data_IF_860930210625
#
_entry.id   IF_860930210625
#
_cell.length_a   1.000
_cell.length_b   1.000
_cell.length_c   1.000
_cell.angle_alpha   90.00
_cell.angle_beta   90.00
_cell.angle_gamma   90.00
#
_symmetry.space_group_name_H-M   'P 1'
#
loop_
_entity.id
_entity.type
_entity.pdbx_description
1 polymer ?
#
# COMPACT_ATOMS: atom_id res chain seq x y z
N UNK A 1 5.76 -5.76 10.21
CA UNK A 1 6.10 -4.71 9.00
C UNK A 1 4.80 -4.56 8.52
N UNK A 2 4.19 -3.38 8.04
CA UNK A 2 3.00 -3.20 7.48
C UNK A 2 3.21 -2.66 5.73
N UNK A 3 2.87 -3.43 4.79
CA UNK A 3 3.05 -2.95 3.08
C UNK A 3 1.84 -2.25 2.56
N UNK A 4 1.70 -1.35 2.23
CA UNK A 4 1.05 -1.46 0.90
C UNK A 4 1.65 -0.87 -0.49
N UNK A 5 1.39 -2.32 -1.52
CA UNK A 5 1.38 -2.28 -2.58
C UNK A 5 0.54 -1.37 -3.32
N UNK A 6 0.99 -0.37 -4.35
CA UNK A 6 -0.09 0.37 -5.17
C UNK A 6 0.04 0.03 -6.40
N UNK A 7 -0.93 -0.32 -7.28
CA UNK A 7 -0.76 -0.58 -9.01
C UNK A 7 -1.24 0.86 -9.31
N UNK A 8 -0.50 1.61 -10.44
CA UNK A 8 -1.19 2.74 -11.16
C UNK A 8 -1.73 2.48 -12.37
N UNK A 9 -2.45 3.28 -12.79
CA UNK A 9 -2.83 3.29 -14.40
C UNK A 9 -1.86 3.15 -15.47
N UNK A 10 -1.01 3.71 -15.09
CA UNK A 10 0.31 3.93 -16.59
C UNK A 10 1.17 2.41 -16.23
N UNK A 11 0.80 1.67 -15.41
CA UNK A 11 1.43 -0.07 -15.69
C UNK A 11 2.14 0.21 -14.56
N UNK A 12 2.81 1.16 -13.76
CA UNK A 12 3.72 0.97 -12.56
C UNK A 12 3.31 0.82 -11.01
N UNK A 13 4.32 0.28 -10.54
CA UNK A 13 3.43 -0.40 -8.72
C UNK A 13 4.95 0.18 -7.96
N UNK A 14 4.52 0.47 -6.79
CA UNK A 14 5.08 0.55 -5.44
C UNK A 14 5.05 0.79 -4.71
N UNK A 15 6.04 -0.05 -3.61
CA UNK A 15 5.45 -0.56 -2.49
C UNK A 15 5.93 0.48 -1.34
N UNK A 16 5.02 0.99 -0.39
CA UNK A 16 4.86 1.32 0.88
C UNK A 16 5.15 1.06 2.17
N UNK A 17 6.03 0.96 3.11
CA UNK A 17 6.34 0.30 4.47
C UNK A 17 5.96 1.26 5.38
N UNK A 18 5.18 1.02 6.29
CA UNK A 18 4.55 1.15 7.67
C UNK A 18 4.91 0.51 8.77
N UNK A 19 5.38 1.47 9.63
CA UNK A 19 5.51 0.89 11.12
C UNK A 19 4.10 0.46 11.79
N UNK A 20 3.05 1.07 11.45
CA UNK A 20 1.45 0.64 11.85
C UNK A 20 0.51 0.48 11.06
N UNK A 21 -0.41 -0.68 11.75
CA UNK A 21 -1.65 -0.73 10.37
C UNK A 21 -2.48 0.58 10.53
N UNK A 22 -2.53 1.21 11.22
CA UNK A 22 -3.37 2.48 11.07
C UNK A 22 -2.80 3.18 9.87
N UNK A 23 -1.81 3.52 10.05
CA UNK A 23 -1.01 4.48 9.04
C UNK A 23 -1.11 3.89 7.41
N UNK A 24 -0.71 2.37 7.75
CA UNK A 24 -0.91 1.83 6.44
C UNK A 24 -2.50 1.75 5.66
N UNK A 25 -3.67 1.54 6.71
CA UNK A 25 -4.84 1.67 6.29
C UNK A 25 -5.36 2.95 6.03
N UNK A 26 -4.78 4.01 6.30
CA UNK A 26 -4.73 5.55 5.93
C UNK A 26 -4.48 6.12 4.85
N UNK A 27 -2.83 5.31 4.46
CA UNK A 27 -2.35 5.66 2.93
C UNK A 27 -3.44 4.73 2.11
N UNK A 28 -3.62 3.86 2.45
CA UNK A 28 -4.56 2.91 1.37
C UNK A 28 -5.60 3.33 0.60
N UNK A 29 -6.56 4.20 2.15
CA UNK A 29 -7.42 5.06 1.86
C UNK A 29 -7.02 5.97 0.67
N UNK A 30 -6.38 7.18 1.22
CA UNK A 30 -5.77 7.79 -0.15
C UNK A 30 -5.29 7.26 -0.98
N UNK A 31 -4.83 6.67 -0.99
CA UNK A 31 -4.44 6.15 -2.68
C UNK A 31 -5.77 5.69 -3.59
N UNK A 32 -6.84 4.91 -3.01
CA UNK A 32 -7.91 4.45 -3.56
C UNK A 32 -8.68 5.70 -4.15
N UNK A 33 -8.81 6.98 -3.12
CA UNK A 33 -9.43 8.02 -3.64
C UNK A 33 -8.73 8.86 -5.34
N UNK A 34 -7.32 7.91 -5.49
CA UNK A 34 -6.42 8.83 -6.43
C UNK A 34 -6.74 8.09 -8.11
N UNK A 35 -6.89 8.89 -8.48
CA UNK A 35 -7.59 8.53 -9.94
C UNK A 35 -6.29 8.14 -10.67
N UNK A 36 -5.16 8.20 -10.48
CA UNK A 36 -3.88 7.40 -10.88
C UNK A 36 -3.99 5.91 -10.51
N UNK A 37 -4.63 5.60 -9.47
CA UNK A 37 -3.99 4.36 -8.73
C UNK A 37 -5.26 3.44 -9.32
N UNK A 38 -5.16 2.25 -10.34
CA UNK A 38 -5.66 1.25 -9.93
C UNK A 38 -6.34 0.30 -9.24
N UNK A 39 -5.13 -0.01 -7.98
CA UNK A 39 -5.72 -0.85 -7.34
C UNK A 39 -4.60 -0.69 -6.03
N UNK A 40 -4.78 -1.58 -5.05
CA UNK A 40 -3.90 -1.33 -3.70
C UNK A 40 -3.90 -2.65 -3.24
N UNK A 41 -3.06 -3.64 -2.30
CA UNK A 41 -2.91 -4.76 -1.90
C UNK A 41 -2.37 -3.94 -0.30
N UNK A 42 -2.87 -4.71 0.82
CA UNK A 42 -2.30 -4.40 1.70
C UNK A 42 -1.89 -5.70 2.56
N UNK A 43 -0.57 -5.72 3.13
CA UNK A 43 -0.36 -6.99 3.57
C UNK A 43 0.72 -6.77 4.71
N UNK A 44 1.29 -7.34 5.03
CA UNK A 44 2.31 -8.12 6.37
C UNK A 44 3.48 -8.94 6.89
N UNK A 45 4.54 -7.99 6.73
CA UNK A 45 5.54 -9.08 6.48
C UNK A 45 6.02 -9.48 7.60
N UNK A 46 6.18 -11.39 8.00
CA UNK A 46 6.35 -11.35 9.13
C UNK A 46 7.74 -11.30 9.03
N UNK A 47 7.88 -11.12 10.49
CA UNK A 47 9.61 -11.66 10.84
C UNK A 47 9.84 -12.59 10.67
N UNK A 48 10.97 -12.53 9.63
CA UNK A 48 11.58 -13.96 9.41
C UNK A 48 12.88 -14.11 10.72
N UNK A 49 12.72 -15.24 11.25
CA UNK A 49 13.72 -15.18 12.57
C UNK A 49 14.63 -16.07 12.59
#
# INVERSE_FOLDING_TARGET
MYVLRVWYKDGTKRDFYFDSEEEREKSANWHLNSLSVERVNCFELGELL
#
